data_IF_868453679249
#
_entry.id   IF_868453679249
#
_cell.length_a   1.000
_cell.length_b   1.000
_cell.length_c   1.000
_cell.angle_alpha   90.00
_cell.angle_beta   90.00
_cell.angle_gamma   90.00
#
_symmetry.space_group_name_H-M   'P 1'
#
loop_
_entity.id
_entity.type
_entity.pdbx_description
1 polymer ?
#
# COMPACT_ATOMS: atom_id res chain seq x y z
N UNK A 1 5.24 41.52 -6.85
CA UNK A 1 4.17 40.53 -7.23
C UNK A 1 5.05 38.96 -7.24
N UNK A 2 5.12 38.67 -5.77
CA UNK A 2 6.23 37.75 -5.73
C UNK A 2 5.29 36.33 -6.57
N UNK A 3 5.37 35.52 -7.50
CA UNK A 3 4.77 34.34 -8.36
C UNK A 3 4.54 33.17 -6.71
N UNK A 4 3.22 33.35 -6.14
CA UNK A 4 2.89 31.96 -5.70
C UNK A 4 4.21 30.23 -5.66
N UNK A 5 5.16 30.57 -4.67
CA UNK A 5 6.15 29.44 -4.63
C UNK A 5 5.05 28.18 -4.02
N UNK A 6 4.91 27.63 -4.41
CA UNK A 6 4.40 26.47 -3.52
C UNK A 6 6.01 25.84 -2.82
N UNK A 7 5.38 25.78 -1.42
CA UNK A 7 6.33 24.62 -0.65
C UNK A 7 7.50 23.69 -1.32
N UNK A 8 9.11 23.53 -1.45
CA UNK A 8 9.24 23.01 -1.80
C UNK A 8 8.28 21.33 -1.27
N UNK A 9 8.67 20.66 -2.99
CA UNK A 9 8.19 18.99 -3.24
C UNK A 9 9.19 18.68 -3.53
N UNK A 10 9.82 17.57 -2.33
CA UNK A 10 10.96 16.84 -3.18
C UNK A 10 10.20 15.35 -4.06
N UNK A 11 10.47 15.28 -4.85
CA UNK A 11 10.66 14.06 -5.86
C UNK A 11 11.26 12.74 -5.22
N UNK A 12 11.29 11.79 -4.48
CA UNK A 12 12.59 10.82 -4.13
C UNK A 12 13.28 10.17 -5.24
N UNK A 13 12.69 9.98 -6.33
CA UNK A 13 13.43 9.17 -7.66
C UNK A 13 13.93 10.15 -8.47
N UNK A 14 14.07 11.89 -8.13
CA UNK A 14 14.45 12.66 -9.41
C UNK A 14 15.43 12.95 -9.68
N UNK A 15 16.26 11.99 -8.54
CA UNK A 15 18.04 12.38 -9.38
C UNK A 15 18.48 10.98 -9.34
N UNK A 16 17.76 9.66 -9.35
CA UNK A 16 18.17 7.58 -9.52
C UNK A 16 17.65 7.49 -8.24
N UNK A 17 17.79 6.20 -8.36
CA UNK A 17 17.29 4.87 -7.45
C UNK A 17 18.25 4.53 -6.75
N UNK A 18 18.05 3.61 -5.63
CA UNK A 18 18.50 2.83 -4.98
C UNK A 18 17.77 1.80 -4.63
N UNK A 19 18.84 0.38 -4.12
CA UNK A 19 18.33 -0.87 -3.71
C UNK A 19 18.21 -0.70 -2.24
N UNK A 20 17.23 -1.19 -1.72
CA UNK A 20 16.92 -1.22 -0.40
C UNK A 20 16.95 -3.06 -0.31
N UNK A 21 17.59 -3.64 0.65
CA UNK A 21 17.64 -4.69 0.83
C UNK A 21 16.56 -5.86 1.30
N UNK A 22 15.80 -7.08 0.70
CA UNK A 22 14.42 -7.66 1.62
C UNK A 22 15.29 -8.78 2.04
N UNK A 23 14.88 -8.74 3.05
CA UNK A 23 15.31 -10.04 4.19
C UNK A 23 14.57 -10.88 4.17
N UNK A 24 14.58 -12.31 4.14
CA UNK A 24 13.97 -13.28 3.98
C UNK A 24 12.56 -13.47 2.99
N UNK A 25 12.77 -12.46 2.01
CA UNK A 25 11.88 -12.64 0.74
C UNK A 25 12.32 -13.74 0.16
N UNK A 26 10.91 -14.02 -0.45
CA UNK A 26 10.40 -15.17 -1.63
C UNK A 26 10.63 -14.48 -3.19
N UNK A 27 10.41 -13.44 -3.14
CA UNK A 27 9.90 -13.39 -4.81
C UNK A 27 11.04 -12.03 -4.93
N UNK A 28 11.84 -11.32 -4.65
CA UNK A 28 12.73 -10.36 -4.46
C UNK A 28 13.29 -10.53 -3.14
N UNK A 29 14.38 -10.17 -3.95
CA UNK A 29 15.90 -9.86 -3.12
C UNK A 29 15.83 -8.45 -2.61
N UNK A 30 15.41 -7.40 -3.27
CA UNK A 30 15.68 -6.01 -3.13
C UNK A 30 14.74 -5.20 -3.33
N UNK A 31 14.19 -4.18 -2.67
CA UNK A 31 13.00 -3.02 -3.02
C UNK A 31 14.27 -1.76 -3.79
N UNK A 32 13.31 -1.35 -4.95
CA UNK A 32 14.08 -0.47 -5.62
C UNK A 32 12.77 0.87 -5.42
N UNK A 33 13.76 2.05 -4.75
CA UNK A 33 13.18 3.24 -4.05
C UNK A 33 13.82 4.19 -4.99
N UNK A 34 13.38 5.75 -4.38
CA UNK A 34 14.21 7.00 -4.92
C UNK A 34 15.70 6.92 -4.38
N UNK A 35 16.55 7.17 -4.78
CA UNK A 35 17.89 7.91 -4.47
C UNK A 35 17.72 8.94 -2.97
N UNK A 36 16.73 9.65 -3.20
CA UNK A 36 16.43 10.93 -2.11
C UNK A 36 15.46 9.71 -0.24
N UNK A 37 15.24 8.74 -0.46
CA UNK A 37 14.54 7.73 0.45
C UNK A 37 15.41 7.42 1.84
N UNK A 38 16.78 7.97 1.72
CA UNK A 38 17.46 7.99 2.89
C UNK A 38 17.99 9.35 3.58
N UNK A 39 17.05 10.51 3.23
CA UNK A 39 16.83 11.60 3.51
C UNK A 39 15.91 11.69 4.19
N UNK A 40 15.41 11.12 4.78
CA UNK A 40 13.89 10.94 5.85
C UNK A 40 14.28 10.25 7.00
N UNK A 41 13.68 10.62 8.19
CA UNK A 41 13.90 9.86 9.33
C UNK A 41 12.36 9.13 9.67
N UNK A 42 11.38 9.71 9.09
CA UNK A 42 9.83 9.71 9.68
C UNK A 42 9.28 9.48 8.08
N UNK A 43 8.34 9.12 8.57
CA UNK A 43 7.26 8.95 6.72
C UNK A 43 5.57 9.18 7.53
N UNK A 44 4.71 9.80 7.42
CA UNK A 44 3.39 10.10 7.63
C UNK A 44 3.12 9.56 5.84
N UNK A 45 2.30 8.41 6.20
CA UNK A 45 1.66 7.89 4.97
C UNK A 45 -0.04 7.64 5.38
N UNK A 46 0.03 9.05 3.92
CA UNK A 46 -1.29 9.29 3.78
C UNK A 46 -1.97 8.23 2.74
N UNK A 47 -3.09 7.34 2.88
CA UNK A 47 -3.45 6.40 1.77
C UNK A 47 -4.96 6.45 1.89
N UNK A 48 -5.53 5.95 0.73
CA UNK A 48 -6.63 6.35 0.16
C UNK A 48 -7.40 5.08 0.65
N UNK A 49 -7.95 3.94 1.34
CA UNK A 49 -8.46 2.96 1.12
C UNK A 49 -9.56 2.47 0.28
N UNK A 50 -9.08 2.07 -0.58
CA UNK A 50 -10.56 1.45 -1.52
C UNK A 50 -10.23 0.38 -2.33
N UNK A 51 -10.90 -0.12 -3.37
CA UNK A 51 -10.79 -1.98 -4.06
C UNK A 51 -9.63 -0.92 -4.75
N UNK A 52 -8.83 -2.30 -5.49
CA UNK A 52 -7.59 -2.55 -6.24
C UNK A 52 -7.97 -3.35 -7.57
N UNK A 53 -7.73 -2.80 -8.77
CA UNK A 53 -7.47 -4.29 -9.70
C UNK A 53 -6.85 -4.86 -9.70
N UNK A 54 -5.67 -5.03 -9.30
CA UNK A 54 -4.54 -5.69 -8.89
C UNK A 54 -4.31 -6.15 -7.49
N UNK A 55 -3.78 -5.22 -6.85
CA UNK A 55 -3.27 -5.59 -5.26
C UNK A 55 -5.00 -6.29 -4.43
N UNK A 56 -6.58 -6.20 -5.34
CA UNK A 56 -8.05 -6.68 -4.24
C UNK A 56 -7.83 -5.22 -3.93
N UNK A 57 -7.36 -4.52 -2.85
CA UNK A 57 -7.71 -3.09 -1.89
C UNK A 57 -5.73 -2.47 -2.53
N UNK A 58 -6.43 -0.68 -2.28
CA UNK A 58 -5.21 0.17 -2.15
C UNK A 58 -5.42 0.27 -0.57
N UNK A 59 -3.96 0.47 0.32
CA UNK A 59 -4.36 0.82 1.54
C UNK A 59 -2.81 1.14 1.83
N UNK A 60 -2.59 1.13 3.23
CA UNK A 60 -0.63 1.31 3.77
C UNK A 60 -0.04 0.57 3.22
N UNK A 61 0.10 -0.99 2.90
CA UNK A 61 0.90 -1.74 2.48
C UNK A 61 1.35 -1.44 0.97
N UNK A 62 0.27 -1.06 -0.05
CA UNK A 62 0.72 -0.59 -1.14
C UNK A 62 1.25 0.46 -1.33
N UNK A 63 0.74 1.43 -0.38
CA UNK A 63 1.47 3.06 -0.26
C UNK A 63 2.77 3.11 -0.67
N UNK A 64 3.40 2.07 1.08
CA UNK A 64 4.98 2.18 1.40
C UNK A 64 5.60 0.90 0.45
N UNK A 65 4.72 0.05 -0.14
CA UNK A 65 5.43 -1.01 -1.38
C UNK A 65 5.51 0.43 -2.50
N UNK A 66 4.62 0.26 -3.92
CA UNK A 66 4.17 0.21 -5.11
C UNK A 66 4.16 1.80 -4.61
N UNK A 67 3.65 2.78 -3.58
CA UNK A 67 3.73 4.54 -3.77
C UNK A 67 5.40 4.85 -3.46
N UNK A 68 6.13 4.07 -2.71
CA UNK A 68 7.51 4.25 -2.47
C UNK A 68 8.87 3.36 -3.43
N UNK A 69 8.16 3.26 -4.44
CA UNK A 69 9.08 2.33 -5.03
C UNK A 69 9.50 2.78 -6.54
N UNK A 70 10.54 3.54 -7.00
CA UNK A 70 10.94 4.06 -8.21
C UNK A 70 10.27 3.66 -9.47
N UNK A 71 10.60 4.47 -10.00
CA UNK A 71 9.80 3.92 -11.60
C UNK A 71 10.35 2.34 -12.47
N UNK A 72 11.33 1.92 -11.93
CA UNK A 72 11.75 0.36 -12.14
C UNK A 72 11.33 -0.29 -10.65
N UNK A 73 11.22 -0.09 -10.22
CA UNK A 73 10.69 -0.67 -8.75
C UNK A 73 9.57 -0.87 -8.47
N UNK A 74 8.42 0.05 -9.53
CA UNK A 74 7.05 -0.37 -9.68
C UNK A 74 7.26 -1.76 -10.74
N UNK A 75 7.83 -1.66 -11.82
CA UNK A 75 8.04 -2.51 -13.08
C UNK A 75 8.45 -3.68 -12.26
N UNK A 76 9.55 -3.92 -11.61
CA UNK A 76 9.90 -5.35 -10.62
C UNK A 76 9.18 -5.57 -9.65
N UNK A 77 8.22 -4.63 -9.01
CA UNK A 77 7.04 -5.05 -8.16
C UNK A 77 5.79 -5.98 -8.91
N UNK A 78 5.42 -5.27 -9.84
CA UNK A 78 4.57 -6.19 -10.60
C UNK A 78 5.03 -7.48 -11.75
N UNK A 79 6.31 -7.46 -11.84
CA UNK A 79 6.35 -8.42 -12.55
C UNK A 79 6.52 -9.33 -11.23
N UNK A 80 6.69 -9.23 -9.98
CA UNK A 80 6.63 -10.52 -8.94
C UNK A 80 7.63 -11.20 -8.55
N UNK A 81 8.96 -10.71 -9.21
CA UNK A 81 10.55 -11.20 -9.37
C UNK A 81 11.24 -10.08 -8.69
N UNK A 82 12.77 -10.54 -8.89
CA UNK A 82 13.84 -10.08 -9.41
C UNK A 82 13.79 -9.58 -10.53
N UNK A 83 13.64 -10.19 -11.27
CA UNK A 83 13.85 -10.14 -12.94
C UNK A 83 12.84 -9.03 -12.78
N UNK A 84 13.07 -7.91 -14.12
CA UNK A 84 11.74 -7.47 -14.33
C UNK A 84 11.66 -7.44 -16.07
N UNK A 85 10.09 -8.31 -15.95
CA UNK A 85 9.49 -9.18 -17.08
C UNK A 85 9.49 -7.97 -18.53
N UNK A 86 9.56 -8.77 -20.05
CA UNK A 86 8.77 -7.78 -21.00
C UNK A 86 7.59 -6.63 -20.39
N UNK A 87 6.54 -7.81 -20.41
CA UNK A 87 5.34 -6.86 -19.87
C UNK A 87 5.35 -7.27 -18.51
N UNK A 88 5.52 -6.09 -17.40
CA UNK A 88 5.78 -6.10 -16.24
C UNK A 88 4.40 -6.45 -15.39
N UNK A 89 3.38 -6.29 -16.10
CA UNK A 89 1.85 -6.60 -15.37
C UNK A 89 1.40 -8.12 -15.83
N UNK A 90 1.92 -9.33 -16.84
CA UNK A 90 1.92 -10.34 -17.01
C UNK A 90 2.81 -10.80 -15.69
N UNK A 91 3.24 -11.13 -14.63
CA UNK A 91 3.21 -11.71 -13.35
C UNK A 91 2.41 -12.50 -12.98
N UNK A 92 2.48 -13.49 -12.41
CA UNK A 92 1.19 -13.88 -11.65
C UNK A 92 0.74 -12.95 -10.12
N UNK A 93 -0.50 -13.31 -10.40
CA UNK A 93 -1.32 -12.62 -9.43
C UNK A 93 -0.92 -12.68 -7.74
N UNK A 94 -0.51 -13.74 -7.19
CA UNK A 94 -0.15 -14.01 -6.03
C UNK A 94 1.46 -13.91 -5.98
N UNK A 95 2.17 -13.74 -6.92
CA UNK A 95 4.03 -13.15 -6.94
C UNK A 95 3.93 -11.56 -6.86
N UNK A 96 3.07 -11.34 -7.57
CA UNK A 96 2.62 -9.88 -7.38
C UNK A 96 2.39 -9.34 -5.78
N UNK A 97 1.20 -10.08 -5.36
CA UNK A 97 1.06 -9.74 -4.07
C UNK A 97 2.17 -9.90 -2.94
N UNK A 98 2.60 -11.25 -2.98
CA UNK A 98 4.03 -11.68 -2.25
C UNK A 98 5.32 -10.48 -2.59
N UNK A 99 5.73 -10.01 -3.38
CA UNK A 99 6.47 -9.07 -4.28
C UNK A 99 6.29 -7.52 -3.58
N UNK A 100 5.28 -7.50 -3.30
CA UNK A 100 4.25 -6.13 -2.62
C UNK A 100 4.42 -5.98 -1.23
N UNK A 101 4.24 -7.18 -0.47
CA UNK A 101 4.55 -7.34 1.04
C UNK A 101 5.82 -7.56 1.36
N UNK A 102 6.54 -8.03 0.59
CA UNK A 102 7.73 -8.17 0.80
C UNK A 102 8.45 -6.46 0.37
N UNK A 103 8.22 -5.66 -0.89
CA UNK A 103 8.80 -4.63 -0.85
C UNK A 103 8.38 -3.56 0.13
N UNK A 104 6.83 -3.57 0.99
CA UNK A 104 6.33 -2.63 2.74
C UNK A 104 7.42 -2.92 3.56
N UNK A 105 7.49 -4.17 3.72
CA UNK A 105 8.65 -4.97 4.73
C UNK A 105 9.83 -4.06 4.41
N UNK A 106 10.54 -4.41 3.22
CA UNK A 106 11.99 -3.82 3.32
C UNK A 106 11.83 -2.10 4.25
N UNK A 107 10.54 -1.30 3.51
CA UNK A 107 10.46 -0.04 3.49
C UNK A 107 10.13 0.26 4.86
N UNK A 108 9.88 -0.37 5.49
CA UNK A 108 9.24 -0.59 7.02
C UNK A 108 10.63 -0.45 7.57
N UNK A 109 11.46 -1.72 7.51
CA UNK A 109 12.59 -2.35 8.23
C UNK A 109 13.83 -0.68 8.11
N UNK A 110 13.97 -0.28 7.11
CA UNK A 110 14.72 1.04 6.52
C UNK A 110 14.84 2.05 7.51
N UNK A 111 13.41 2.45 8.06
CA UNK A 111 12.83 3.71 8.34
C UNK A 111 13.08 2.86 10.21
N UNK A 112 13.03 1.31 10.06
CA UNK A 112 12.74 1.55 11.51
C UNK A 112 11.60 0.85 12.37
N UNK A 113 10.63 0.89 11.43
CA UNK A 113 9.08 1.31 12.07
C UNK A 113 8.85 2.85 12.21
N UNK A 114 9.83 3.84 11.87
CA UNK A 114 9.29 5.32 12.27
C UNK A 114 8.73 5.68 11.14
N UNK A 115 7.15 5.48 11.35
CA UNK A 115 6.01 5.29 10.39
C UNK A 115 4.79 5.81 11.07
N UNK A 116 3.94 6.74 10.35
CA UNK A 116 2.30 6.73 10.60
C UNK A 116 1.16 6.38 9.64
N UNK A 117 0.96 5.13 10.08
CA UNK A 117 -0.29 5.27 9.16
C UNK A 117 -1.59 5.78 8.80
N UNK A 118 -1.80 6.55 7.66
CA UNK A 118 -3.48 6.94 7.85
C UNK A 118 -3.99 6.42 6.75
N UNK A 119 -5.15 5.70 6.95
CA UNK A 119 -5.93 5.03 5.71
C UNK A 119 -7.07 5.95 5.74
N UNK A 120 -7.80 6.58 4.82
CA UNK A 120 -8.94 7.39 4.13
C UNK A 120 -9.60 6.74 3.77
N UNK A 121 -11.32 5.87 4.19
CA UNK A 121 -12.09 5.19 4.12
C UNK A 121 -13.16 6.20 3.31
N UNK A 122 -12.86 6.86 2.35
CA UNK A 122 -13.89 7.68 1.94
C UNK A 122 -14.30 7.27 0.15
N UNK A 123 -15.33 7.71 -0.96
CA UNK A 123 -15.66 7.94 -2.26
C UNK A 123 -15.16 6.35 -2.57
N UNK A 124 -15.62 5.45 -1.73
CA UNK A 124 -15.23 3.56 -1.53
C UNK A 124 -15.42 3.36 -3.20
N UNK A 125 -15.09 2.74 -4.22
CA UNK A 125 -14.93 2.15 -5.23
C UNK A 125 -14.25 1.18 -5.22
N UNK A 126 -14.79 0.03 -6.10
CA UNK A 126 -14.29 -0.99 -6.64
C UNK A 126 -12.60 -0.59 -7.19
N UNK A 127 -12.28 0.68 -7.73
CA UNK A 127 -11.17 1.08 -8.41
C UNK A 127 -10.40 1.23 -7.39
N UNK A 128 -9.15 1.79 -8.20
CA UNK A 128 -7.94 2.51 -7.39
C UNK A 128 -7.87 3.89 -7.65
N UNK A 129 -7.84 4.98 -7.15
CA UNK A 129 -7.23 5.83 -7.80
C UNK A 129 -6.33 6.39 -8.72
N UNK A 130 -5.40 5.16 -9.38
CA UNK A 130 -4.50 4.83 -10.13
C UNK A 130 -5.18 4.36 -11.53
N UNK A 131 -6.15 4.35 -11.36
CA UNK A 131 -7.18 4.00 -12.82
C UNK A 131 -7.57 5.07 -13.10
N UNK A 132 -6.95 5.33 -14.61
CA UNK A 132 -7.64 6.54 -15.51
C UNK A 132 -8.96 6.57 -15.42
N UNK A 133 -9.98 5.44 -14.99
CA UNK A 133 -10.93 5.87 -15.42
C UNK A 133 -11.90 4.76 -14.20
N UNK A 134 -11.85 5.19 -13.20
CA UNK A 134 -11.93 4.50 -12.00
C UNK A 134 -13.87 4.60 -12.18
N UNK A 135 -14.21 3.14 -11.87
CA UNK A 135 -15.64 2.68 -11.34
C UNK A 135 -16.78 4.07 -10.40
N UNK A 136 -17.36 4.46 -9.97
CA UNK A 136 -18.16 5.22 -9.49
C UNK A 136 -18.00 4.68 -8.44
N UNK A 137 -18.46 5.71 -6.78
CA UNK A 137 -18.43 5.15 -5.27
C UNK A 137 -19.67 3.90 -5.59
N UNK A 138 -19.40 3.01 -4.61
CA UNK A 138 -20.60 2.09 -4.76
C UNK A 138 -20.83 1.88 -3.22
N UNK A 139 -19.68 2.48 -2.12
CA UNK A 139 -20.43 2.00 -1.10
C UNK A 139 -20.28 3.76 -0.12
N UNK A 140 -20.71 3.89 0.88
CA UNK A 140 -20.70 5.01 1.73
C UNK A 140 -19.01 5.52 2.64
N UNK A 141 -18.67 6.33 2.74
CA UNK A 141 -17.57 6.89 4.03
C UNK A 141 -17.37 6.06 5.00
N UNK A 142 -16.85 5.28 5.26
CA UNK A 142 -16.49 4.80 7.07
C UNK A 142 -15.87 5.47 7.74
N UNK A 143 -14.92 6.44 7.39
CA UNK A 143 -14.06 7.04 7.64
C UNK A 143 -12.37 7.05 7.58
N UNK A 144 -12.12 7.24 9.23
CA UNK A 144 -10.50 7.54 9.35
C UNK A 144 -9.86 6.59 9.92
N UNK A 145 -8.80 6.15 9.65
CA UNK A 145 -8.54 5.02 10.43
C UNK A 145 -6.55 5.06 10.64
N UNK A 146 -6.16 5.47 11.66
CA UNK A 146 -4.76 5.51 12.05
C UNK A 146 -3.87 4.39 12.86
N UNK A 147 -2.30 4.00 12.26
CA UNK A 147 -2.20 3.07 13.12
C UNK A 147 -0.85 3.37 13.07
N UNK A 148 0.35 3.14 13.92
CA UNK A 148 1.95 2.76 13.61
C UNK A 148 2.02 0.96 13.24
N UNK A 149 1.22 0.97 12.45
CA UNK A 149 1.54 -0.84 12.41
C UNK A 149 0.58 -0.68 10.81
N UNK A 150 0.79 -0.76 9.92
CA UNK A 150 0.56 -0.88 8.25
C UNK A 150 -0.15 -2.24 8.42
N UNK A 151 0.13 -3.21 8.55
CA UNK A 151 -1.24 -4.21 8.44
C UNK A 151 -1.97 -4.31 9.94
N UNK A 152 -2.28 -3.86 10.61
CA UNK A 152 -3.10 -3.88 11.42
C UNK A 152 -4.19 -2.65 10.93
N UNK A 153 -3.57 -1.81 10.19
CA UNK A 153 -4.41 -0.58 9.92
C UNK A 153 -5.24 -1.05 8.46
N UNK A 154 -4.56 -1.68 7.83
CA UNK A 154 -5.29 -2.26 6.63
C UNK A 154 -6.28 -3.50 6.83
N UNK A 155 -5.48 -3.74 7.73
CA UNK A 155 -6.54 -5.49 8.16
C UNK A 155 -8.06 -4.77 9.02
N UNK A 156 -7.64 -3.89 9.97
CA UNK A 156 -8.93 -2.87 10.41
C UNK A 156 -9.77 -2.43 9.36
N UNK A 157 -9.36 -2.10 8.24
CA UNK A 157 -10.07 -1.31 7.73
C UNK A 157 -10.93 -2.09 6.49
N UNK A 158 -9.98 -3.83 6.04
CA UNK A 158 -11.14 -4.74 5.50
C UNK A 158 -12.09 -5.24 6.62
N UNK A 159 -11.86 -5.11 7.42
CA UNK A 159 -13.06 -5.78 8.14
C UNK A 159 -13.79 -5.06 8.35
N UNK A 160 -13.65 -3.59 8.91
CA UNK A 160 -14.88 -2.72 8.14
C UNK A 160 -15.84 -2.45 7.24
N UNK A 161 -14.73 -2.78 5.69
CA UNK A 161 -15.72 -3.03 4.93
C UNK A 161 -16.34 -4.29 5.17
N UNK A 162 -16.27 -5.22 5.74
CA UNK A 162 -16.80 -6.54 5.91
C UNK A 162 -18.30 -6.80 6.84
N UNK A 163 -17.98 -5.94 7.92
CA UNK A 163 -18.85 -5.74 9.08
C UNK A 163 -19.84 -4.87 8.20
N UNK A 164 -19.34 -3.82 7.73
CA UNK A 164 -20.59 -2.68 7.16
C UNK A 164 -22.05 -3.14 6.83
N UNK A 165 -22.77 -2.24 6.96
CA UNK A 165 -24.25 -2.35 6.36
C UNK A 165 -24.61 -2.15 5.01
N UNK A 166 -24.23 -1.29 4.63
CA UNK A 166 -23.96 -0.63 2.86
C UNK A 166 -23.56 -1.65 2.09
N UNK A 167 -23.52 -1.27 1.04
CA UNK A 167 -23.41 -2.16 -0.35
C UNK A 167 -21.81 -2.34 -0.58
N UNK A 168 -21.54 -3.53 0.72
CA UNK A 168 -20.07 -3.87 0.26
C UNK A 168 -19.69 -4.98 -0.48
N UNK A 169 -20.57 -5.52 -0.81
CA UNK A 169 -20.91 -7.12 -1.84
C UNK A 169 -19.71 -6.51 -3.20
N UNK A 170 -19.62 -5.17 -3.84
CA UNK A 170 -18.88 -5.01 -5.09
C UNK A 170 -17.65 -5.23 -4.54
N UNK A 171 -17.31 -4.37 -3.47
CA UNK A 171 -15.73 -4.04 -2.75
C UNK A 171 -15.20 -5.38 -2.25
N UNK A 172 -15.99 -6.17 -1.44
CA UNK A 172 -16.08 -7.66 -0.91
C UNK A 172 -15.00 -8.60 -2.17
N UNK A 173 -15.80 -8.18 -3.38
CA UNK A 173 -15.73 -9.52 -4.77
C UNK A 173 -14.32 -8.77 -5.14
N UNK A 174 -14.40 -7.64 -5.13
CA UNK A 174 -12.64 -7.30 -5.39
C UNK A 174 -12.00 -7.63 -5.11
N UNK A 175 -11.75 -7.41 -3.50
CA UNK A 175 -10.94 -8.10 -2.39
C UNK A 175 -10.47 -9.67 -2.71
N UNK A 176 -11.80 -10.11 -2.31
CA UNK A 176 -11.58 -11.78 -2.69
C UNK A 176 -11.21 -12.55 -3.78
N UNK A 177 -11.64 -11.56 -5.42
CA UNK A 177 -11.03 -12.08 -6.48
C UNK A 177 -9.63 -11.73 -7.00
N UNK A 178 -8.81 -11.19 -6.48
CA UNK A 178 -8.00 -10.66 -6.59
C UNK A 178 -7.09 -11.46 -5.48
N UNK A 179 -7.52 -11.82 -4.61
CA UNK A 179 -6.85 -12.24 -2.91
C UNK A 179 -5.95 -11.37 -2.51
N UNK A 180 -6.66 -10.21 -2.02
CA UNK A 180 -6.00 -8.74 -1.53
C UNK A 180 -6.13 -8.96 0.05
N UNK A 181 -6.19 -10.10 0.95
CA UNK A 181 -5.86 -10.60 2.01
C UNK A 181 -4.87 -10.94 2.32
N UNK A 182 -3.96 -12.15 1.04
CA UNK A 182 -2.91 -12.54 0.27
C UNK A 182 -1.73 -11.78 1.28
N UNK A 183 -1.56 -10.37 0.54
CA UNK A 183 -0.51 -9.33 0.90
C UNK A 183 -0.86 -9.07 2.37
N UNK A 184 -1.58 -9.03 2.86
CA UNK A 184 -1.66 -8.57 4.64
C UNK A 184 -1.17 -10.48 5.39
N UNK A 185 -1.12 -11.40 5.04
CA UNK A 185 -0.99 -12.62 5.54
C UNK A 185 0.68 -12.73 5.16
N UNK A 186 0.88 -12.36 3.55
CA UNK A 186 2.23 -12.23 3.71
C UNK A 186 3.46 -11.15 4.34
N UNK A 187 2.61 -10.08 4.41
CA UNK A 187 3.13 -9.22 4.94
C UNK A 187 3.65 -9.78 6.97
N UNK A 188 2.40 -10.26 7.47
CA UNK A 188 3.26 -11.21 8.75
C UNK A 188 3.92 -12.40 8.50
N UNK A 189 3.67 -13.02 7.82
CA UNK A 189 4.57 -13.74 7.22
C UNK A 189 6.39 -13.68 7.49
N UNK A 190 6.60 -12.56 7.03
CA UNK A 190 7.65 -11.84 6.30
C UNK A 190 8.16 -11.03 7.97
N UNK A 191 7.01 -11.12 8.82
CA UNK A 191 7.63 -10.66 10.63
C UNK A 191 7.17 -9.05 10.52
N UNK A 192 6.27 -8.32 9.30
CA UNK A 192 5.90 -7.24 9.03
C UNK A 192 4.55 -7.19 10.09
N UNK A 193 4.36 -6.27 11.14
CA UNK A 193 2.88 -5.82 11.88
C UNK A 193 1.98 -7.19 12.37
N UNK A 194 0.99 -6.67 12.50
CA UNK A 194 0.30 -8.15 13.26
C UNK A 194 -1.07 -7.72 12.16
N UNK A 195 -2.09 -8.68 12.25
CA UNK A 195 -3.57 -8.65 11.90
C UNK A 195 -4.30 -8.74 13.54
N UNK A 196 -3.94 -8.71 14.60
CA UNK A 196 -4.47 -8.41 15.51
C UNK A 196 -4.77 -6.75 16.16
N UNK A 197 -5.34 -6.51 16.52
CA UNK A 197 -5.56 -5.05 16.86
C UNK A 197 -6.77 -4.65 17.70
N UNK A 198 -6.55 -3.61 18.46
CA UNK A 198 -7.71 -2.68 18.90
C UNK A 198 -7.64 -1.56 18.79
N UNK A 199 -9.49 -1.65 18.52
CA UNK A 199 -9.76 -0.39 17.70
C UNK A 199 -10.47 0.65 18.59
N UNK A 200 -9.60 1.69 18.86
CA UNK A 200 -10.02 2.87 19.66
C UNK A 200 -11.04 3.83 18.79
N UNK A 201 -12.48 4.00 19.21
CA UNK A 201 -13.33 4.71 18.65
C UNK A 201 -12.73 6.45 19.09
N UNK A 202 -12.69 7.17 18.25
CA UNK A 202 -12.30 8.74 18.87
C UNK A 202 -13.95 9.49 18.68
N UNK A 203 -14.71 9.31 18.20
CA UNK A 203 -15.98 9.77 17.58
C UNK A 203 -16.74 9.86 19.27
N UNK A 204 -16.75 8.62 20.14
CA UNK A 204 -17.48 8.53 21.11
C UNK A 204 -17.05 8.79 22.50
N UNK A 205 -16.27 9.80 22.07
CA UNK A 205 -14.95 10.33 23.70
C UNK A 205 -15.63 11.83 24.04
#
# INVERSE_FOLDING_TARGET
MDSSTSPPCDIQDEEGEIEIPVEGGKRITGDIVGSHFPNYDYYAVLSHFKGHMMGGFGGALKNISIGMASSNGKKRLHSGQDEILPNPFSGDQDSFLEAMAEAATAVFNALKGNMLFINVMNNLSVDCDCDGNPHPPVMADIGICASLDPVAVDQACVDMVYVSHDNKEPLIERIESRHGIHTIEHAVEMGLGSRDYHLIDLDQR
#
